data_IF_793803316964
#
_entry.id   IF_793803316964
#
_cell.length_a   1.000
_cell.length_b   1.000
_cell.length_c   1.000
_cell.angle_alpha   90.00
_cell.angle_beta   90.00
_cell.angle_gamma   90.00
#
_symmetry.space_group_name_H-M   'P 1'
#
loop_
_entity.id
_entity.type
_entity.pdbx_description
1 polymer ?
#
# COMPACT_ATOMS: atom_id res chain seq x y z
N UNK A 1 1.82 19.52 -1.93
CA UNK A 1 1.19 18.26 -3.18
C UNK A 1 1.49 16.90 -2.95
N UNK A 2 0.78 16.23 -2.13
CA UNK A 2 0.61 14.75 -1.93
C UNK A 2 1.45 13.55 -2.93
N UNK A 3 2.03 13.37 -3.15
CA UNK A 3 1.93 12.38 -4.25
C UNK A 3 1.97 10.68 -3.63
N UNK A 4 1.40 9.99 -4.55
CA UNK A 4 0.44 8.26 -4.45
C UNK A 4 1.37 8.02 -3.08
N UNK A 5 2.86 8.00 -2.96
CA UNK A 5 3.47 7.42 -2.10
C UNK A 5 3.42 7.89 -0.72
N UNK A 6 3.19 8.95 -0.75
CA UNK A 6 2.58 9.81 0.51
C UNK A 6 1.71 9.23 0.98
N UNK A 7 0.51 9.34 0.14
CA UNK A 7 -0.58 8.06 0.58
C UNK A 7 -0.66 6.88 1.06
N UNK A 8 0.20 6.32 -0.13
CA UNK A 8 0.25 5.08 0.42
C UNK A 8 0.96 4.83 1.79
N UNK A 9 2.28 5.39 2.02
CA UNK A 9 2.87 5.64 3.07
C UNK A 9 2.04 6.14 4.56
N UNK A 10 0.85 7.06 4.67
CA UNK A 10 0.03 7.32 5.71
C UNK A 10 -1.16 6.64 5.93
N UNK A 11 -1.27 5.54 4.65
CA UNK A 11 -2.21 4.70 4.70
C UNK A 11 -1.56 3.41 5.35
N UNK A 12 -0.46 3.03 5.57
CA UNK A 12 0.46 1.92 5.98
C UNK A 12 0.99 1.85 7.79
N UNK A 13 0.75 3.27 7.76
CA UNK A 13 1.36 3.58 9.22
C UNK A 13 -0.29 4.00 9.90
N UNK A 14 -1.46 4.28 9.75
CA UNK A 14 -2.92 4.39 9.56
C UNK A 14 -3.03 3.12 10.51
N UNK A 15 -2.79 1.95 9.70
CA UNK A 15 -3.67 0.44 9.49
C UNK A 15 -2.35 -0.89 10.02
N UNK A 16 -1.29 0.21 10.72
CA UNK A 16 -0.31 -0.68 11.27
C UNK A 16 0.18 -1.60 9.66
N UNK A 17 -0.01 -1.66 8.92
CA UNK A 17 0.70 -2.53 7.40
C UNK A 17 2.11 -2.35 7.25
N UNK A 18 2.78 -3.37 7.78
CA UNK A 18 4.04 -3.04 7.02
C UNK A 18 4.72 -2.99 5.78
N UNK A 19 5.63 -2.41 5.35
CA UNK A 19 6.25 -1.95 4.16
C UNK A 19 6.34 -3.40 3.72
N UNK A 20 7.05 -4.01 4.34
CA UNK A 20 6.74 -5.65 2.97
C UNK A 20 5.88 -6.39 3.09
N UNK A 21 4.54 -6.28 4.01
CA UNK A 21 3.52 -6.82 3.27
C UNK A 21 2.88 -6.22 2.02
N UNK A 22 3.09 -4.56 1.75
CA UNK A 22 2.95 -3.94 0.83
C UNK A 22 3.52 -4.41 -0.54
N UNK A 23 5.22 -4.20 -0.34
CA UNK A 23 5.71 -4.63 -1.37
C UNK A 23 5.43 -6.01 -2.22
N UNK A 24 5.42 -7.13 -1.31
CA UNK A 24 4.95 -8.37 -1.44
C UNK A 24 3.48 -8.40 -2.25
N UNK A 25 2.67 -7.91 -1.82
CA UNK A 25 1.52 -7.55 -2.60
C UNK A 25 1.25 -6.89 -3.89
N UNK A 26 2.15 -5.75 -4.30
CA UNK A 26 2.01 -5.26 -5.77
C UNK A 26 2.84 -5.75 -6.68
N UNK A 27 3.84 -7.15 -6.35
CA UNK A 27 5.36 -7.38 -6.31
C UNK A 27 6.67 -6.66 -6.86
N UNK A 28 6.54 -5.93 -6.00
CA UNK A 28 7.75 -4.44 -5.81
C UNK A 28 9.31 -5.47 -4.71
N UNK A 29 10.20 -5.12 -5.79
CA UNK A 29 11.27 -5.76 -5.01
C UNK A 29 11.53 -4.21 -3.61
N UNK A 30 12.21 -4.74 -2.57
CA UNK A 30 12.45 -3.55 -1.54
C UNK A 30 13.30 -2.60 -2.19
N UNK A 31 14.18 -2.75 -2.41
CA UNK A 31 14.82 -1.76 -3.11
C UNK A 31 14.37 -0.30 -4.19
N UNK A 32 13.28 -1.41 -5.56
CA UNK A 32 12.86 -0.06 -5.88
C UNK A 32 11.66 0.13 -5.18
N UNK A 33 10.50 -0.54 -4.46
CA UNK A 33 9.51 0.49 -3.18
C UNK A 33 10.25 1.47 -2.35
N UNK A 34 11.85 0.99 -1.80
CA UNK A 34 12.12 2.35 -0.87
C UNK A 34 12.33 3.07 -1.70
N UNK A 35 13.13 3.06 -3.07
CA UNK A 35 12.97 4.25 -4.17
C UNK A 35 12.03 5.13 -4.46
N UNK A 36 11.03 4.60 -5.02
CA UNK A 36 9.45 4.71 -4.86
C UNK A 36 9.02 5.75 -3.64
N UNK A 37 9.08 5.31 -2.33
CA UNK A 37 8.77 6.15 -1.69
C UNK A 37 9.36 7.59 -0.97
N UNK A 38 10.58 7.38 -1.85
CA UNK A 38 11.81 8.43 -1.28
C UNK A 38 11.60 9.03 -2.89
N UNK A 39 10.53 9.25 -3.75
CA UNK A 39 10.46 9.84 -5.10
C UNK A 39 11.80 9.96 -5.97
N UNK A 40 12.39 8.69 -6.13
CA UNK A 40 13.70 8.36 -6.88
C UNK A 40 13.30 6.96 -7.73
N UNK A 41 12.40 6.37 -7.54
CA UNK A 41 11.60 5.91 -9.12
C UNK A 41 10.13 5.60 -9.03
N UNK A 42 9.94 4.77 -10.43
CA UNK A 42 8.46 4.98 -10.46
C UNK A 42 8.00 3.41 -10.34
N UNK A 43 6.85 2.81 -10.02
CA UNK A 43 6.51 1.89 -10.52
C UNK A 43 5.97 1.39 -11.90
N UNK A 44 5.92 0.24 -12.25
CA UNK A 44 5.21 -0.01 -13.38
C UNK A 44 3.63 0.37 -13.39
N UNK A 45 2.88 0.29 -14.39
CA UNK A 45 1.61 0.33 -14.80
C UNK A 45 0.72 -0.99 -13.86
N UNK A 46 1.55 -2.04 -13.91
CA UNK A 46 0.80 -3.03 -12.79
C UNK A 46 0.85 -2.92 -11.99
N UNK A 47 2.36 -2.53 -11.37
CA UNK A 47 2.52 -1.98 -9.57
C UNK A 47 1.13 -1.31 -9.46
N UNK A 48 1.17 -0.32 -10.34
CA UNK A 48 0.07 0.77 -9.96
C UNK A 48 -1.14 0.60 -10.01
N UNK A 49 -1.56 -0.44 -10.72
CA UNK A 49 -2.93 -0.90 -10.49
C UNK A 49 -3.04 -1.76 -9.23
N UNK A 50 -2.09 -2.55 -8.93
CA UNK A 50 -1.77 -3.17 -7.54
C UNK A 50 -2.38 -2.19 -6.57
N UNK A 51 -1.16 -1.30 -6.54
CA UNK A 51 -1.44 -0.45 -5.65
C UNK A 51 -2.74 0.64 -5.75
N UNK A 52 -3.39 1.14 -6.15
CA UNK A 52 -4.59 1.61 -6.41
C UNK A 52 -5.52 0.39 -5.92
N UNK A 53 -5.65 -1.05 -6.16
CA UNK A 53 -6.50 -2.18 -5.81
C UNK A 53 -6.28 -2.16 -3.90
N UNK A 54 -5.03 -1.85 -3.77
CA UNK A 54 -4.83 -2.25 -2.40
C UNK A 54 -5.08 -0.60 -1.80
N UNK A 55 -4.87 0.23 -1.99
CA UNK A 55 -5.65 1.66 -1.47
C UNK A 55 -7.41 1.67 -1.58
N UNK A 56 -8.10 0.89 -1.89
CA UNK A 56 -9.61 0.61 -2.10
C UNK A 56 -10.03 -0.33 -1.08
N UNK A 57 -9.21 -1.00 0.19
CA UNK A 57 -9.25 -1.57 1.14
C UNK A 57 -9.53 -2.92 0.58
N UNK A 58 -9.34 -3.74 -0.69
CA UNK A 58 -10.26 -5.29 -0.84
C UNK A 58 -9.90 -5.86 0.04
N UNK A 59 -8.18 -5.90 0.58
CA UNK A 59 -7.60 -6.71 1.27
C UNK A 59 -7.85 -6.56 3.11
N UNK A 60 -8.48 -5.44 3.29
CA UNK A 60 -7.88 -4.79 5.04
C UNK A 60 -9.74 -5.31 5.53
N UNK A 61 -9.98 -6.19 6.22
CA UNK A 61 -11.04 -6.77 6.96
C UNK A 61 -11.14 -5.34 8.17
N UNK A 62 -12.46 -4.31 7.62
CA UNK A 62 -12.31 -3.31 8.32
C UNK A 62 -12.80 -3.44 9.96
N UNK A 63 -12.42 -2.61 10.91
CA UNK A 63 -12.88 -3.07 12.23
C UNK A 63 -14.11 -3.15 12.51
N UNK A 64 -15.24 -2.46 11.41
CA UNK A 64 -16.44 -3.05 11.44
C UNK A 64 -16.89 -4.47 11.19
N UNK A 65 -16.44 -4.62 9.91
CA UNK A 65 -16.45 -6.15 9.80
C UNK A 65 -15.67 -7.40 10.95
N UNK A 66 -14.53 -7.12 11.50
CA UNK A 66 -14.57 -8.17 12.21
C UNK A 66 -14.96 -7.88 13.91
N UNK A 67 -16.19 -6.90 14.06
CA UNK A 67 -16.82 -6.81 15.27
C UNK A 67 -18.60 -6.87 14.56
N UNK A 68 -18.62 -7.25 13.37
CA UNK A 68 -19.70 -7.75 12.90
C UNK A 68 -19.82 -9.44 13.12
N UNK A 69 -19.07 -9.99 13.93
CA UNK A 69 -19.59 -11.67 14.07
C UNK A 69 -19.72 -11.78 15.61
N UNK A 70 -20.86 -11.49 15.93
CA UNK A 70 -21.86 -11.38 17.17
C UNK A 70 -23.30 -12.23 16.54
#
# INVERSE_FOLDING_TARGET
MGTLSNVVRKYLTENGISDKFFEKYIGCSQSTCSKWFSHKAKLTPEQLEKTHEFLKGKHVKTIEEVLEER
#
